data_IF_436259716700
#
_entry.id   IF_436259716700
#
_cell.length_a   1.000
_cell.length_b   1.000
_cell.length_c   1.000
_cell.angle_alpha   90.00
_cell.angle_beta   90.00
_cell.angle_gamma   90.00
#
_symmetry.space_group_name_H-M   'P 1'
#
loop_
_entity.id
_entity.type
_entity.pdbx_description
1 polymer ?
#
# COMPACT_ATOMS: atom_id res chain seq x y z
N UNK A 1 12.08 -28.01 1.08
CA UNK A 1 10.64 -27.34 0.64
C UNK A 1 9.85 -28.72 0.98
N UNK A 2 9.36 -29.25 2.19
CA UNK A 2 8.81 -30.32 1.78
C UNK A 2 7.20 -30.63 1.55
N UNK A 3 6.81 -29.54 1.57
CA UNK A 3 5.27 -29.50 0.88
C UNK A 3 4.97 -29.58 -0.78
N UNK A 4 5.91 -28.84 -1.37
CA UNK A 4 6.02 -28.64 -3.03
C UNK A 4 6.08 -30.61 -3.60
N UNK A 5 7.45 -30.66 -2.40
CA UNK A 5 7.66 -32.54 -2.88
C UNK A 5 6.64 -33.32 -2.86
N UNK A 6 5.28 -33.00 -1.68
CA UNK A 6 4.31 -33.88 -1.54
C UNK A 6 2.98 -33.35 -2.56
N UNK A 7 2.95 -31.89 -3.42
CA UNK A 7 2.28 -31.29 -3.95
C UNK A 7 2.81 -32.27 -5.58
N UNK A 8 3.75 -32.04 -5.65
CA UNK A 8 4.53 -32.70 -6.95
C UNK A 8 4.90 -34.62 -6.99
N UNK A 9 4.53 -34.95 -6.26
CA UNK A 9 4.11 -36.56 -5.71
C UNK A 9 2.88 -36.80 -6.05
N UNK A 10 1.80 -35.57 -5.81
CA UNK A 10 0.21 -36.08 -6.28
C UNK A 10 -0.12 -35.43 -7.71
N UNK A 11 0.87 -35.15 -8.70
CA UNK A 11 0.61 -34.75 -9.45
C UNK A 11 0.44 -35.57 -11.04
N UNK A 12 -0.39 -35.95 -11.74
CA UNK A 12 -0.53 -36.84 -13.13
C UNK A 12 0.02 -35.77 -13.94
N UNK A 13 0.44 -36.82 -15.30
CA UNK A 13 1.40 -36.17 -16.10
C UNK A 13 0.57 -34.76 -17.00
N UNK A 14 -0.63 -34.86 -16.52
CA UNK A 14 -1.23 -33.81 -17.51
C UNK A 14 -2.04 -32.60 -16.82
N UNK A 15 -1.63 -32.74 -15.21
CA UNK A 15 -2.08 -31.87 -14.46
C UNK A 15 -1.38 -30.74 -14.54
N UNK A 16 -2.12 -29.57 -14.26
CA UNK A 16 -1.33 -28.05 -14.58
C UNK A 16 -1.00 -27.16 -13.01
N UNK A 17 0.44 -27.30 -12.88
CA UNK A 17 0.50 -26.80 -11.30
C UNK A 17 1.20 -25.53 -11.77
N UNK A 18 0.39 -24.34 -10.57
CA UNK A 18 1.13 -22.87 -11.03
C UNK A 18 1.41 -22.54 -8.92
N UNK A 19 2.68 -22.05 -9.33
CA UNK A 19 2.84 -21.38 -7.84
C UNK A 19 3.14 -20.31 -8.56
N UNK A 20 2.65 -19.05 -8.18
CA UNK A 20 2.61 -17.58 -8.32
C UNK A 20 2.79 -16.46 -6.85
N UNK A 21 3.80 -15.70 -7.01
CA UNK A 21 3.45 -14.09 -5.77
C UNK A 21 3.11 -13.16 -6.98
N UNK A 22 1.89 -13.01 -6.44
CA UNK A 22 1.07 -11.55 -6.94
C UNK A 22 1.58 -10.65 -6.62
N UNK A 23 3.05 -10.48 -5.40
CA UNK A 23 3.67 -8.90 -5.04
C UNK A 23 4.73 -10.02 -4.69
N UNK A 24 6.13 -9.16 -5.53
CA UNK A 24 7.09 -9.04 -4.88
C UNK A 24 7.94 -8.09 -3.60
N UNK A 25 8.78 -8.25 -2.90
CA UNK A 25 9.33 -7.45 -2.00
C UNK A 25 10.81 -6.98 -2.37
N UNK A 26 11.30 -6.20 -2.97
CA UNK A 26 13.21 -5.84 -2.82
C UNK A 26 13.39 -5.54 -1.85
N UNK A 27 14.37 -5.85 -0.76
CA UNK A 27 14.87 -5.58 -0.09
C UNK A 27 15.61 -3.48 -0.46
N UNK A 28 15.50 -2.76 0.49
CA UNK A 28 15.67 -1.52 0.36
C UNK A 28 17.05 -0.90 1.36
N UNK A 29 17.96 -1.49 1.46
CA UNK A 29 18.41 -0.97 2.45
C UNK A 29 20.07 -0.49 2.13
N UNK A 30 19.86 -0.65 0.96
CA UNK A 30 20.65 0.43 -0.27
C UNK A 30 20.51 1.77 -0.48
N UNK A 31 18.98 1.43 0.21
CA UNK A 31 18.39 3.10 -0.97
C UNK A 31 18.52 3.93 0.39
N UNK A 32 17.99 5.46 -0.12
CA UNK A 32 17.72 6.46 1.11
C UNK A 32 16.61 5.58 2.06
N UNK A 33 17.21 5.86 3.36
CA UNK A 33 16.45 5.85 4.58
C UNK A 33 15.29 5.93 4.68
N UNK A 34 14.12 5.28 4.47
CA UNK A 34 12.81 5.51 4.60
C UNK A 34 11.57 5.39 5.51
N UNK A 35 11.79 6.70 6.66
CA UNK A 35 11.38 6.10 7.96
C UNK A 35 10.12 6.55 8.06
N UNK A 36 9.46 5.83 8.58
CA UNK A 36 7.74 5.88 8.87
C UNK A 36 7.08 6.48 10.34
N UNK A 37 6.98 7.48 10.45
CA UNK A 37 6.38 8.47 11.27
C UNK A 37 4.90 8.62 11.65
N UNK A 38 4.66 8.20 12.80
CA UNK A 38 3.15 8.30 12.95
C UNK A 38 2.93 9.42 14.81
N UNK A 39 1.61 10.07 14.52
CA UNK A 39 1.30 10.68 15.53
C UNK A 39 1.45 10.16 16.92
N UNK A 40 1.82 10.35 17.56
CA UNK A 40 1.48 9.29 19.25
C UNK A 40 0.19 9.53 19.49
N UNK A 41 -0.17 10.92 19.36
CA UNK A 41 -1.84 11.20 19.65
C UNK A 41 -2.42 12.14 18.88
N UNK A 42 -3.03 11.44 17.31
CA UNK A 42 -3.46 12.55 16.81
C UNK A 42 -5.02 13.33 16.90
N UNK A 43 -5.40 13.22 18.21
CA UNK A 43 -6.60 13.94 18.48
C UNK A 43 -5.80 15.47 19.28
N UNK A 44 -4.95 14.94 19.94
CA UNK A 44 -4.34 15.90 20.93
C UNK A 44 -2.95 16.61 20.51
N UNK A 45 -2.39 15.83 19.05
CA UNK A 45 -1.90 16.82 18.30
C UNK A 45 -2.58 18.09 17.24
N UNK A 46 -3.85 17.59 16.60
CA UNK A 46 -5.07 18.40 16.24
C UNK A 46 -5.48 19.66 16.58
N UNK A 47 -5.66 19.48 17.91
CA UNK A 47 -6.09 20.69 19.04
C UNK A 47 -4.61 21.43 19.42
N UNK A 48 -3.66 20.84 19.62
CA UNK A 48 -2.49 21.39 19.80
C UNK A 48 -2.00 22.74 18.82
N UNK A 49 -2.53 22.28 17.64
CA UNK A 49 -2.16 23.14 16.20
C UNK A 49 -3.63 23.88 16.25
N UNK A 50 -4.47 24.35 17.06
CA UNK A 50 -5.65 25.09 16.59
C UNK A 50 -6.69 24.07 15.82
N UNK A 51 -6.68 22.72 15.38
CA UNK A 51 -7.73 22.30 14.45
C UNK A 51 -8.75 21.44 16.24
N UNK A 52 -10.53 22.42 16.23
CA UNK A 52 -10.77 22.10 17.16
C UNK A 52 -12.29 21.33 16.92
N UNK A 53 -12.95 20.46 17.58
CA UNK A 53 -14.48 20.01 17.45
C UNK A 53 -14.25 19.23 15.95
N UNK A 54 -13.02 18.64 15.87
CA UNK A 54 -13.07 17.43 14.49
C UNK A 54 -13.22 16.30 15.36
N UNK A 55 -14.30 14.94 14.15
CA UNK A 55 -13.75 13.97 14.15
C UNK A 55 -13.26 12.75 13.37
N UNK A 56 -12.27 12.22 14.21
CA UNK A 56 -11.23 11.39 13.38
C UNK A 56 -11.57 10.10 13.15
N UNK A 57 -11.43 9.45 11.55
CA UNK A 57 -11.62 8.50 11.06
C UNK A 57 -9.59 7.96 10.65
N UNK A 58 -9.04 7.82 11.93
CA UNK A 58 -7.50 7.29 11.44
C UNK A 58 -7.26 5.75 10.60
N UNK A 59 -6.90 6.05 9.68
CA UNK A 59 -6.53 4.74 8.98
C UNK A 59 -5.57 4.11 9.49
N UNK A 60 -4.34 3.13 8.88
CA UNK A 60 -3.58 1.84 9.82
C UNK A 60 -2.13 2.84 9.87
N UNK A 61 -1.56 3.39 9.40
CA UNK A 61 0.11 4.62 9.38
C UNK A 61 -0.07 5.48 9.99
N UNK A 62 -0.32 6.83 9.11
CA UNK A 62 -0.31 8.28 9.38
C UNK A 62 -1.12 8.97 8.55
N UNK A 63 -1.91 8.39 8.05
CA UNK A 63 -2.84 9.12 7.11
C UNK A 63 -4.68 8.86 7.56
N UNK A 64 -5.29 9.97 8.10
CA UNK A 64 -6.77 9.93 8.37
C UNK A 64 -7.72 10.50 7.21
N UNK A 65 -9.03 10.25 7.64
CA UNK A 65 -10.03 11.26 7.24
C UNK A 65 -9.98 12.41 8.60
N UNK A 66 -10.78 13.38 8.22
CA UNK A 66 -11.14 14.27 9.47
C UNK A 66 -12.36 15.14 9.44
N UNK A 67 -13.41 15.11 9.79
CA UNK A 67 -14.97 15.44 9.72
C UNK A 67 -15.08 16.68 10.15
N UNK A 68 -15.89 17.73 9.66
CA UNK A 68 -16.04 18.83 10.41
C UNK A 68 -17.51 19.20 10.64
N UNK A 69 -18.05 20.28 11.80
CA UNK A 69 -19.21 20.22 11.81
C UNK A 69 -19.26 21.34 11.02
N UNK A 70 -18.41 22.34 10.25
CA UNK A 70 -19.15 23.47 8.84
C UNK A 70 -18.15 23.68 8.19
N UNK A 71 -17.82 24.19 6.57
CA UNK A 71 -17.17 24.39 5.98
C UNK A 71 -15.59 25.02 6.07
N UNK A 72 -16.51 26.24 7.51
CA UNK A 72 -15.33 27.43 7.79
C UNK A 72 -14.28 26.69 8.52
N UNK A 73 -15.18 25.60 9.43
CA UNK A 73 -13.81 24.88 10.23
C UNK A 73 -13.18 23.98 9.06
N UNK A 74 -13.64 23.67 8.49
CA UNK A 74 -13.00 22.98 7.45
C UNK A 74 -11.64 23.36 6.87
N UNK A 75 -11.68 24.89 6.32
CA UNK A 75 -10.94 25.78 5.59
C UNK A 75 -10.24 25.90 6.24
N UNK A 76 -10.37 26.44 7.54
CA UNK A 76 -9.45 26.55 8.86
C UNK A 76 -8.63 25.51 9.15
N UNK A 77 -8.82 24.10 9.09
CA UNK A 77 -7.99 23.10 8.96
C UNK A 77 -7.30 22.75 8.30
N UNK A 78 -7.85 23.01 6.68
CA UNK A 78 -7.44 22.63 5.37
C UNK A 78 -5.37 23.51 5.62
N UNK A 79 -6.25 25.19 6.08
CA UNK A 79 -4.83 26.06 5.72
C UNK A 79 -3.81 25.82 7.15
N UNK A 80 -4.75 25.33 8.20
CA UNK A 80 -3.45 25.07 8.96
C UNK A 80 -2.64 23.85 9.27
N UNK A 81 -3.44 22.69 8.22
CA UNK A 81 -2.45 21.25 7.75
C UNK A 81 -1.51 21.76 6.73
N UNK A 82 -1.47 22.93 5.66
CA UNK A 82 -1.22 23.34 4.80
C UNK A 82 0.08 24.04 5.12
N UNK A 83 -0.19 24.64 6.31
CA UNK A 83 1.36 25.90 6.71
C UNK A 83 2.18 24.61 7.73
N UNK A 84 1.92 23.64 7.91
CA UNK A 84 2.66 22.98 8.18
C UNK A 84 4.06 21.99 7.66
N UNK A 85 5.13 23.19 8.66
CA UNK A 85 6.34 22.68 8.01
C UNK A 85 7.58 21.55 8.65
N UNK A 86 8.45 21.02 8.22
CA UNK A 86 9.30 20.54 9.14
C UNK A 86 10.50 20.66 7.90
N UNK A 87 11.74 21.48 8.57
CA UNK A 87 12.81 21.66 7.75
C UNK A 87 12.79 22.77 6.69
N UNK A 88 11.42 23.47 6.87
CA UNK A 88 11.09 24.35 5.57
C UNK A 88 9.59 24.03 4.71
N UNK A 89 10.42 22.32 4.70
CA UNK A 89 9.45 21.19 3.57
C UNK A 89 7.99 21.25 4.41
N UNK A 90 6.96 21.06 3.40
CA UNK A 90 5.63 20.82 3.74
C UNK A 90 5.91 19.41 4.03
N UNK A 91 4.90 19.24 5.75
CA UNK A 91 4.76 17.80 6.61
C UNK A 91 3.76 16.76 5.97
N UNK A 92 2.60 17.39 5.72
CA UNK A 92 1.37 16.80 5.32
C UNK A 92 1.12 17.05 3.56
N UNK A 93 0.74 15.84 2.97
CA UNK A 93 -0.60 16.19 2.18
C UNK A 93 -1.74 15.79 2.46
N UNK A 94 -2.28 16.88 1.79
CA UNK A 94 -4.17 17.67 2.49
C UNK A 94 -4.62 17.56 0.97
N UNK A 95 -6.09 16.82 1.22
CA UNK A 95 -6.73 16.54 -0.13
C UNK A 95 -8.58 17.27 0.60
N UNK A 96 -9.20 18.08 -0.01
CA UNK A 96 -10.33 18.24 -0.09
C UNK A 96 -11.54 17.10 -0.84
N UNK A 97 -12.37 17.14 -0.66
CA UNK A 97 -13.78 16.39 -1.49
C UNK A 97 -14.59 17.33 -1.98
N UNK A 98 -14.70 17.64 -3.08
CA UNK A 98 -15.78 18.58 -3.61
C UNK A 98 -17.34 18.00 -3.82
N UNK A 99 -17.51 16.82 -4.02
CA UNK A 99 -18.75 15.90 -3.21
C UNK A 99 -18.91 16.10 -1.76
N UNK A 100 -18.21 16.57 -0.92
CA UNK A 100 -17.89 16.56 0.86
C UNK A 100 -17.33 17.17 1.35
N UNK A 101 -17.59 19.12 1.32
CA UNK A 101 -16.78 19.95 1.43
C UNK A 101 -16.54 19.90 3.41
N UNK A 102 -16.94 18.84 4.00
CA UNK A 102 -16.69 19.02 5.47
C UNK A 102 -16.13 17.99 5.56
N UNK A 103 -15.35 17.22 5.06
CA UNK A 103 -14.56 16.44 5.06
C UNK A 103 -13.31 16.61 4.25
N UNK A 104 -11.86 15.97 5.18
CA UNK A 104 -10.51 16.38 4.79
C UNK A 104 -9.87 15.02 4.90
N UNK A 105 -8.87 14.23 4.00
CA UNK A 105 -7.65 13.80 3.85
C UNK A 105 -6.38 14.46 4.20
N UNK A 106 -5.78 13.28 5.18
CA UNK A 106 -4.21 14.19 5.23
C UNK A 106 -3.39 12.78 5.52
N UNK A 107 -2.25 12.68 5.14
CA UNK A 107 -1.56 12.26 5.69
C UNK A 107 0.07 12.52 5.98
N UNK A 108 1.07 12.37 6.56
CA UNK A 108 3.08 13.03 6.22
C UNK A 108 2.62 12.26 5.39
N UNK A 109 3.60 13.69 4.83
CA UNK A 109 4.04 13.05 3.45
C UNK A 109 5.80 13.71 3.72
N UNK A 110 6.40 12.55 5.09
CA UNK A 110 7.55 13.32 5.16
C UNK A 110 7.85 11.64 5.34
N UNK A 111 9.52 11.28 5.12
CA UNK A 111 10.37 10.03 5.43
C UNK A 111 11.39 10.41 5.65
N UNK A 112 12.27 11.23 5.58
CA UNK A 112 13.81 11.37 6.11
C UNK A 112 14.16 11.06 7.53
N UNK A 113 15.20 10.74 8.41
CA UNK A 113 15.40 10.74 9.37
C UNK A 113 15.61 12.36 9.58
N UNK A 114 15.24 12.51 11.11
CA UNK A 114 15.50 13.73 11.78
C UNK A 114 16.43 13.40 13.12
N UNK A 115 17.26 14.34 13.29
CA UNK A 115 17.60 14.58 14.68
C UNK A 115 16.42 14.85 16.23
N UNK A 116 16.96 14.53 16.87
CA UNK A 116 16.55 14.35 18.13
C UNK A 116 15.32 15.89 18.38
N UNK A 117 16.40 16.81 18.63
CA UNK A 117 16.23 18.28 18.63
C UNK A 117 15.53 18.96 17.37
N UNK A 118 14.61 18.15 16.52
CA UNK A 118 13.73 18.79 15.26
C UNK A 118 12.09 19.36 15.93
N UNK A 119 12.05 20.63 15.33
CA UNK A 119 10.80 21.13 15.54
C UNK A 119 9.83 20.92 14.46
N UNK A 120 8.68 20.82 14.70
CA UNK A 120 7.76 20.93 13.71
C UNK A 120 6.91 22.74 13.65
N UNK A 121 7.15 23.24 12.08
CA UNK A 121 6.66 24.71 12.29
C UNK A 121 5.04 24.74 11.40
N UNK A 122 4.18 25.44 13.15
CA UNK A 122 3.35 25.61 12.29
C UNK A 122 2.37 26.94 12.71
N UNK A 123 2.01 27.85 12.11
CA UNK A 123 1.62 29.20 11.79
C UNK A 123 2.98 29.97 12.96
N UNK A 124 4.47 30.07 12.36
CA UNK A 124 5.61 30.73 12.95
C UNK A 124 5.28 29.75 14.82
N UNK A 125 4.88 28.98 14.58
CA UNK A 125 5.42 28.55 16.11
C UNK A 125 6.16 27.19 16.33
N UNK A 126 7.05 26.58 17.14
CA UNK A 126 7.74 25.28 16.91
C UNK A 126 7.24 24.31 17.94
N UNK A 127 7.32 23.77 17.28
CA UNK A 127 6.63 21.92 18.79
C UNK A 127 7.83 21.04 18.09
N UNK A 128 8.44 20.67 19.94
CA UNK A 128 9.10 19.55 19.59
C UNK A 128 8.91 18.01 18.67
N UNK A 129 9.84 17.71 17.54
CA UNK A 129 8.84 16.48 17.15
C UNK A 129 8.66 15.34 17.33
N UNK A 130 9.74 14.70 18.36
CA UNK A 130 9.34 13.74 18.75
C UNK A 130 8.40 13.68 20.09
N UNK A 131 7.57 14.85 20.08
CA UNK A 131 6.82 15.10 21.74
C UNK A 131 5.19 14.74 21.05
N UNK A 132 5.19 14.87 19.64
CA UNK A 132 4.25 14.61 18.60
C UNK A 132 4.19 13.46 18.14
N UNK A 133 5.60 12.85 17.46
CA UNK A 133 5.16 11.91 16.87
C UNK A 133 6.05 10.84 17.24
N UNK A 134 6.50 9.65 16.75
CA UNK A 134 7.19 8.58 16.85
C UNK A 134 7.75 8.27 15.77
N UNK A 135 8.98 7.24 15.10
CA UNK A 135 9.03 6.93 14.36
C UNK A 135 8.69 5.13 14.31
N UNK A 136 7.88 4.83 13.53
CA UNK A 136 7.48 3.06 13.76
C UNK A 136 8.48 1.95 13.21
N UNK A 137 8.74 2.54 12.11
CA UNK A 137 9.76 1.74 11.10
C UNK A 137 10.79 2.48 10.40
N UNK A 138 11.83 1.91 9.87
CA UNK A 138 12.64 2.26 8.83
C UNK A 138 12.21 0.96 8.03
N UNK A 139 11.89 1.39 6.55
CA UNK A 139 11.16 0.53 5.89
C UNK A 139 12.45 -0.21 5.31
N UNK A 140 12.87 -1.50 5.14
CA UNK A 140 13.73 -2.45 4.68
C UNK A 140 13.45 -3.18 3.88
N UNK A 141 12.14 -3.26 3.47
CA UNK A 141 11.75 -3.68 1.98
C UNK A 141 10.58 -2.91 1.61
N UNK A 142 10.40 -2.91 -0.01
CA UNK A 142 9.09 -2.14 -1.31
C UNK A 142 8.55 -3.12 -1.72
N UNK A 143 7.05 -3.16 -1.77
CA UNK A 143 6.75 -4.07 -2.70
C UNK A 143 7.06 -3.61 -4.34
N UNK A 144 7.33 -4.36 -4.93
CA UNK A 144 7.75 -4.24 -6.77
C UNK A 144 6.54 -4.71 -7.50
N UNK A 145 6.53 -3.78 -8.69
CA UNK A 145 4.89 -4.41 -9.50
C UNK A 145 5.61 -5.79 -10.01
N UNK A 146 6.44 -6.28 -9.48
CA UNK A 146 6.71 -7.96 -10.40
C UNK A 146 6.53 -8.90 -9.56
N UNK A 147 5.87 -9.79 -9.87
CA UNK A 147 6.23 -11.44 -9.13
C UNK A 147 6.67 -12.34 -10.35
N UNK A 148 6.95 -13.71 -9.16
CA UNK A 148 7.46 -14.63 -10.48
C UNK A 148 6.05 -15.42 -10.70
N UNK A 149 5.56 -16.40 -11.47
CA UNK A 149 4.86 -17.53 -11.92
C UNK A 149 5.83 -18.69 -12.55
N UNK A 150 5.46 -19.90 -11.96
CA UNK A 150 6.39 -21.30 -12.01
C UNK A 150 5.29 -22.29 -12.52
N UNK A 151 5.33 -22.49 -13.16
CA UNK A 151 4.93 -23.65 -14.05
C UNK A 151 5.63 -24.62 -14.20
N UNK A 152 4.77 -25.98 -14.16
CA UNK A 152 5.61 -27.44 -14.40
C UNK A 152 5.22 -27.41 -16.26
N UNK A 153 4.35 -27.00 -16.78
CA UNK A 153 4.10 -26.71 -18.72
C UNK A 153 4.82 -25.37 -18.91
N UNK A 154 5.09 -25.38 -20.13
CA UNK A 154 5.59 -24.44 -21.19
C UNK A 154 4.38 -23.59 -22.08
N UNK A 155 3.23 -23.11 -21.25
CA UNK A 155 2.27 -22.48 -21.65
C UNK A 155 2.26 -20.90 -21.48
N UNK A 156 2.78 -20.41 -20.47
CA UNK A 156 3.28 -19.25 -20.37
C UNK A 156 4.17 -18.22 -21.01
N UNK A 157 3.93 -17.24 -21.41
CA UNK A 157 5.12 -16.46 -21.75
C UNK A 157 6.23 -16.02 -20.58
N UNK A 158 7.21 -15.67 -21.12
CA UNK A 158 8.12 -14.90 -19.90
C UNK A 158 8.09 -13.89 -19.48
N UNK A 159 7.12 -13.04 -20.35
CA UNK A 159 6.54 -11.87 -19.06
C UNK A 159 5.01 -12.06 -19.31
N UNK A 160 3.81 -11.87 -18.45
CA UNK A 160 2.68 -11.58 -17.92
C UNK A 160 2.33 -10.89 -17.38
N UNK A 161 1.00 -10.42 -17.74
CA UNK A 161 1.07 -8.97 -16.53
C UNK A 161 -0.59 -9.91 -15.83
N UNK A 162 -0.39 -9.87 -13.87
CA UNK A 162 -0.91 -10.41 -13.22
C UNK A 162 -2.31 -10.41 -13.44
N UNK A 163 -2.98 -9.84 -14.28
CA UNK A 163 -4.50 -9.50 -14.47
C UNK A 163 -4.51 -10.72 -15.71
N UNK A 164 -3.75 -11.00 -16.58
CA UNK A 164 -3.84 -11.97 -17.72
C UNK A 164 -3.59 -13.72 -17.35
N UNK A 165 -3.70 -13.69 -15.93
CA UNK A 165 -2.84 -15.10 -15.31
C UNK A 165 -4.42 -15.96 -16.05
N UNK A 166 -5.46 -15.68 -15.21
CA UNK A 166 -6.26 -16.33 -15.12
C UNK A 166 -7.10 -16.47 -16.86
N UNK A 167 -7.22 -15.33 -17.68
CA UNK A 167 -7.76 -16.01 -18.82
C UNK A 167 -6.37 -17.01 -19.62
N UNK A 168 -5.18 -16.84 -19.25
CA UNK A 168 -4.36 -17.91 -19.62
C UNK A 168 -4.75 -19.40 -19.65
N UNK A 169 -5.22 -19.60 -17.91
CA UNK A 169 -5.63 -20.68 -17.42
C UNK A 169 -6.77 -21.34 -18.22
N UNK A 170 -7.64 -20.49 -18.20
CA UNK A 170 -9.13 -21.15 -19.17
C UNK A 170 -8.54 -21.20 -20.10
N UNK A 171 -7.58 -20.75 -21.04
CA UNK A 171 -7.44 -20.79 -22.47
C UNK A 171 -7.02 -22.35 -22.19
N UNK A 172 -6.16 -22.68 -21.36
CA UNK A 172 -4.95 -23.74 -21.42
C UNK A 172 -6.21 -24.80 -21.07
N UNK A 173 -7.17 -24.90 -20.38
CA UNK A 173 -8.23 -26.33 -19.82
C UNK A 173 -8.93 -25.96 -21.04
N UNK A 174 -9.75 -25.15 -21.64
CA UNK A 174 -10.65 -25.33 -22.73
C UNK A 174 -9.78 -26.24 -23.78
N UNK A 175 -8.70 -25.48 -24.24
CA UNK A 175 -8.04 -26.90 -25.42
C UNK A 175 -7.59 -28.29 -25.08
N UNK A 176 -7.40 -28.27 -23.68
CA UNK A 176 -7.41 -30.00 -23.51
C UNK A 176 -8.61 -30.59 -23.22
N UNK A 177 -9.85 -29.90 -22.71
CA UNK A 177 -11.41 -30.75 -22.82
C UNK A 177 -11.24 -31.20 -24.53
N UNK A 178 -11.23 -30.42 -25.59
CA UNK A 178 -11.66 -30.50 -26.71
C UNK A 178 -10.45 -31.75 -27.61
N UNK A 179 -9.23 -31.94 -26.68
CA UNK A 179 -8.49 -32.90 -27.29
C UNK A 179 -9.14 -34.50 -26.75
N UNK A 180 -9.98 -34.49 -25.39
CA UNK A 180 -10.76 -35.88 -25.17
C UNK A 180 -11.49 -36.75 -26.13
N UNK A 181 -11.91 -35.89 -26.83
CA UNK A 181 -13.04 -36.77 -27.98
C UNK A 181 -12.41 -38.08 -28.20
N UNK A 182 -12.93 -39.23 -27.77
CA UNK A 182 -12.30 -40.49 -28.00
C UNK A 182 -12.86 -40.97 -29.53
N UNK A 183 -11.71 -40.85 -30.02
CA UNK A 183 -12.19 -41.37 -31.98
C UNK A 183 -12.39 -42.96 -31.40
N UNK A 184 -14.14 -43.00 -31.64
CA UNK A 184 -14.85 -44.12 -31.72
C UNK A 184 -13.93 -45.19 -32.74
N UNK A 185 -13.80 -46.29 -32.20
CA UNK A 185 -13.23 -47.50 -33.06
C UNK A 185 -14.09 -47.14 -34.01
N UNK A 186 -13.74 -47.37 -35.64
CA UNK A 186 -14.21 -47.83 -36.42
C UNK A 186 -14.75 -49.17 -36.51
N UNK A 187 -16.29 -49.47 -36.26
CA UNK A 187 -16.76 -50.98 -36.44
C UNK A 187 -16.17 -51.07 -37.59
N UNK A 188 -15.62 -52.60 -37.67
CA UNK A 188 -15.27 -53.32 -39.29
C UNK A 188 -16.08 -54.14 -39.36
#
# INVERSE_FOLDING_TARGET
DKILGKIFAMLQPDDLFLVTNALSQKNTMEEKPWVLYRQINQKKFLQLIGIKKVAIEAHMTHDAHLFFPNAQSTQQALDILQSVTLNGAPFFHVESYPDNPLKLFYRIQFTDPVPQDTFLTVSNKLYPFFKLFKAIVKRTGKHIQTGTLFSNKPYFSEKLANHEIEEQILNIYAQNCQRKEPVMPQSR
#
